data_IF_435082290394
#
_entry.id   IF_435082290394
#
_cell.length_a   1.000
_cell.length_b   1.000
_cell.length_c   1.000
_cell.angle_alpha   90.00
_cell.angle_beta   90.00
_cell.angle_gamma   90.00
#
_symmetry.space_group_name_H-M   'P 1'
#
loop_
_entity.id
_entity.type
_entity.pdbx_description
1 polymer ?
#
# COMPACT_ATOMS: atom_id res chain seq x y z
N UNK A 1 -18.67 -5.59 7.11
CA UNK A 1 -17.86 -6.53 7.07
C UNK A 1 -16.56 -6.17 8.29
N UNK A 2 -16.02 -4.45 8.22
CA UNK A 2 -15.21 -4.33 9.67
C UNK A 2 -16.34 -4.87 11.01
N UNK A 3 -15.23 -4.57 12.39
CA UNK A 3 -15.34 -5.30 13.57
C UNK A 3 -16.15 -3.90 14.31
N UNK A 4 -17.06 -4.07 15.18
CA UNK A 4 -17.42 -3.03 16.10
C UNK A 4 -16.76 -1.99 16.68
N UNK A 5 -15.19 -2.75 16.60
CA UNK A 5 -14.45 -1.75 17.66
C UNK A 5 -13.94 -0.70 16.33
N UNK A 6 -13.49 -0.94 15.12
CA UNK A 6 -13.59 -0.34 14.32
C UNK A 6 -14.41 0.77 13.52
N UNK A 7 -15.70 0.16 13.84
CA UNK A 7 -16.58 1.21 13.67
C UNK A 7 -16.56 2.26 14.17
N UNK A 8 -17.08 1.60 15.72
CA UNK A 8 -16.98 2.64 17.11
C UNK A 8 -16.09 3.82 16.96
N UNK A 9 -14.59 3.42 16.39
CA UNK A 9 -13.33 3.79 16.68
C UNK A 9 -13.57 5.58 15.44
N UNK A 10 -14.01 4.62 14.41
CA UNK A 10 -14.33 5.52 13.09
C UNK A 10 -15.10 6.91 13.50
N UNK A 11 -16.42 6.11 14.17
CA UNK A 11 -17.43 7.40 14.40
C UNK A 11 -17.25 8.23 15.07
N UNK A 12 -16.12 7.94 16.30
CA UNK A 12 -15.65 8.96 17.56
C UNK A 12 -14.49 9.84 17.10
N UNK A 13 -13.88 8.98 16.31
CA UNK A 13 -12.10 10.07 15.83
C UNK A 13 -11.94 10.25 14.76
N UNK A 14 -12.97 9.61 13.60
CA UNK A 14 -12.79 9.60 12.16
C UNK A 14 -11.56 8.70 11.56
N UNK A 15 -11.14 8.92 10.55
CA UNK A 15 -10.73 8.21 9.57
C UNK A 15 -9.26 8.24 9.72
N UNK A 16 -9.18 9.25 9.90
CA UNK A 16 -7.12 10.02 10.07
C UNK A 16 -7.06 10.53 11.46
N UNK A 17 -5.82 10.24 11.96
CA UNK A 17 -5.41 10.82 12.98
C UNK A 17 -3.62 11.30 13.07
N UNK A 18 -3.16 12.09 13.47
CA UNK A 18 -1.88 12.86 13.77
C UNK A 18 -0.72 11.84 14.26
N UNK A 19 0.10 11.10 13.49
CA UNK A 19 1.26 10.30 13.92
C UNK A 19 2.39 11.25 15.06
N UNK A 20 2.50 11.36 16.82
CA UNK A 20 2.95 12.22 17.41
C UNK A 20 4.65 12.28 16.69
N UNK A 21 5.00 11.57 16.00
CA UNK A 21 6.49 11.51 15.84
C UNK A 21 6.72 12.92 14.41
N UNK A 22 5.88 12.83 13.71
CA UNK A 22 6.00 13.96 12.97
C UNK A 22 4.58 15.01 12.52
N UNK A 23 3.46 14.56 13.14
CA UNK A 23 2.08 15.61 13.00
C UNK A 23 1.76 15.11 11.65
N UNK A 24 2.21 14.19 10.86
CA UNK A 24 1.78 13.96 9.61
C UNK A 24 0.77 12.85 9.48
N UNK A 25 -0.87 13.11 8.89
CA UNK A 25 -1.96 12.35 8.68
C UNK A 25 -1.66 10.77 8.10
N UNK A 26 -2.06 10.11 9.56
CA UNK A 26 -1.90 8.75 9.05
C UNK A 26 -3.46 8.30 9.39
N UNK A 27 -3.66 6.48 9.04
CA UNK A 27 -4.74 5.94 9.32
C UNK A 27 -4.93 6.21 10.75
N UNK A 28 -6.04 6.08 11.49
CA UNK A 28 -6.48 6.08 12.43
C UNK A 28 -6.31 4.25 12.87
N UNK A 29 -5.93 3.98 14.17
CA UNK A 29 -5.59 2.68 14.33
C UNK A 29 -6.03 2.43 15.66
N UNK A 30 -6.39 1.24 15.62
CA UNK A 30 -6.98 0.33 17.01
C UNK A 30 -5.93 0.36 18.07
N UNK A 31 -6.20 -0.15 19.11
CA UNK A 31 -4.92 -0.20 20.15
C UNK A 31 -4.28 -1.36 19.91
N UNK A 32 -4.38 -2.15 19.31
CA UNK A 32 -3.54 -2.98 18.81
C UNK A 32 -2.83 -3.01 17.69
N UNK A 33 -2.44 -1.44 17.16
CA UNK A 33 -2.18 -0.99 16.14
C UNK A 33 -2.41 -1.34 14.55
N UNK A 34 -3.75 -1.83 14.49
CA UNK A 34 -4.06 -2.45 13.45
C UNK A 34 -4.71 -1.45 13.06
N UNK A 35 -4.93 -0.68 11.73
CA UNK A 35 -5.66 0.13 10.83
C UNK A 35 -7.37 -0.43 11.35
N UNK A 36 -7.85 1.02 11.45
CA UNK A 36 -9.43 0.84 11.54
C UNK A 36 -10.11 -0.02 10.50
N UNK A 37 -9.57 -0.16 9.09
CA UNK A 37 -9.98 -0.81 8.13
C UNK A 37 -10.02 -2.11 8.09
N UNK A 38 -8.95 -2.33 9.13
CA UNK A 38 -8.55 -4.42 8.91
C UNK A 38 -9.84 -5.26 8.74
N UNK A 39 -9.92 -6.08 8.37
CA UNK A 39 -11.14 -7.11 7.80
C UNK A 39 -10.22 -8.68 7.82
N UNK A 40 -10.38 -9.46 8.82
CA UNK A 40 -9.90 -11.01 9.08
C UNK A 40 -11.02 -11.65 8.31
N UNK A 41 -10.12 -12.44 7.09
CA UNK A 41 -10.86 -13.68 6.53
C UNK A 41 -10.01 -14.64 6.14
N UNK A 42 -10.31 -15.86 6.42
CA UNK A 42 -9.89 -16.90 6.03
C UNK A 42 -7.98 -16.86 6.40
N UNK A 43 -7.54 -15.73 7.70
CA UNK A 43 -6.79 -16.27 8.10
C UNK A 43 -5.82 -14.46 7.63
N UNK A 44 -6.04 -14.25 6.34
CA UNK A 44 -5.91 -13.13 6.16
C UNK A 44 -6.26 -11.80 6.48
N UNK A 45 -5.12 -10.63 6.86
CA UNK A 45 -5.78 -9.39 6.77
C UNK A 45 -6.17 -8.51 5.36
N UNK A 46 -7.35 -8.04 5.51
CA UNK A 46 -8.00 -7.30 3.87
C UNK A 46 -8.60 -5.99 4.63
N UNK A 47 -8.58 -5.14 3.81
CA UNK A 47 -8.87 -3.92 3.72
C UNK A 47 -10.51 -3.87 3.42
N UNK A 48 -10.99 -3.21 4.17
CA UNK A 48 -12.56 -2.88 3.92
C UNK A 48 -12.79 -2.28 3.00
N UNK A 49 -12.01 -1.04 2.73
CA UNK A 49 -12.78 0.12 1.51
C UNK A 49 -12.13 -0.67 0.42
N UNK A 50 -11.05 -1.69 0.04
CA UNK A 50 -10.61 -2.64 -1.40
C UNK A 50 -11.66 -3.75 -1.11
N UNK A 51 -12.52 -4.31 0.03
CA UNK A 51 -13.64 -5.12 -0.45
C UNK A 51 -14.83 -4.99 -1.19
N UNK A 52 -15.17 -3.78 -0.01
CA UNK A 52 -16.29 -2.44 -0.62
C UNK A 52 -15.99 -2.31 -2.15
N UNK A 53 -15.10 -1.66 -2.17
CA UNK A 53 -14.97 -1.27 -3.94
C UNK A 53 -14.77 -2.38 -4.74
N UNK A 54 -14.27 -3.42 -4.72
CA UNK A 54 -14.16 -4.91 -5.53
C UNK A 54 -16.58 -5.25 -5.45
N UNK A 55 -16.63 -4.94 -4.40
CA UNK A 55 -18.43 -5.23 -4.22
C UNK A 55 -19.39 -4.15 -5.04
N UNK A 56 -19.03 -3.02 -4.90
CA UNK A 56 -19.85 -2.06 -5.09
C UNK A 56 -19.83 -1.63 -5.80
N UNK A 57 -18.28 -1.51 -6.13
CA UNK A 57 -17.73 0.13 -7.90
C UNK A 57 -18.15 0.96 -7.69
N UNK A 58 -17.53 1.54 -6.45
CA UNK A 58 -17.76 3.18 -6.31
C UNK A 58 -16.93 3.90 -6.77
N UNK A 59 -15.75 3.28 -7.79
CA UNK A 59 -14.43 4.06 -8.16
C UNK A 59 -13.36 4.39 -7.43
N UNK A 60 -13.38 4.05 -6.29
CA UNK A 60 -12.72 4.07 -5.11
C UNK A 60 -11.80 2.76 -4.26
N UNK A 61 -11.27 2.43 -5.05
CA UNK A 61 -9.99 1.26 -4.12
C UNK A 61 -9.46 1.81 -3.43
N UNK A 62 -8.73 1.31 -2.48
CA UNK A 62 -7.90 1.65 -1.27
C UNK A 62 -7.20 2.77 -1.67
N UNK A 63 -7.04 4.23 -0.78
CA UNK A 63 -5.56 5.01 -0.96
C UNK A 63 -4.59 4.80 -1.48
N UNK A 64 -4.15 5.44 -2.43
CA UNK A 64 -2.77 5.04 -3.31
C UNK A 64 -1.33 5.13 -2.67
N UNK A 65 -1.39 5.76 -1.28
CA UNK A 65 -0.10 5.34 -0.66
C UNK A 65 -0.13 3.85 0.22
N UNK A 66 -1.50 3.43 0.81
CA UNK A 66 -1.51 2.09 0.72
C UNK A 66 -1.04 0.93 -0.45
N UNK A 67 -2.06 1.45 -1.03
CA UNK A 67 -2.24 0.47 -2.46
C UNK A 67 -0.54 0.39 -2.95
N UNK A 68 0.52 1.10 -2.94
CA UNK A 68 2.31 1.48 -3.41
C UNK A 68 3.03 0.81 -2.28
N UNK A 69 2.28 0.60 -0.97
CA UNK A 69 3.03 -0.20 -0.13
C UNK A 69 3.69 -1.39 -0.68
N UNK A 70 5.05 -2.01 -0.40
CA UNK A 70 6.08 -1.44 0.30
C UNK A 70 6.96 -0.30 -0.81
N UNK A 71 5.98 0.76 -1.66
CA UNK A 71 6.87 1.73 -2.17
C UNK A 71 6.80 2.96 -1.68
N UNK A 72 7.12 3.90 -0.74
CA UNK A 72 7.17 4.87 -0.55
C UNK A 72 7.64 6.48 -1.21
N UNK A 73 6.38 7.01 -1.78
CA UNK A 73 7.00 8.34 -2.49
C UNK A 73 7.20 9.23 -1.84
N UNK A 74 8.60 9.77 -2.08
CA UNK A 74 9.21 11.10 -1.74
C UNK A 74 8.86 12.10 -2.99
N UNK A 75 8.84 13.44 -2.81
CA UNK A 75 8.17 14.60 -3.37
C UNK A 75 9.59 15.17 -3.62
N UNK A 76 10.45 15.82 -4.47
CA UNK A 76 11.44 16.76 -5.06
C UNK A 76 10.63 17.53 -5.52
N UNK A 77 11.61 18.81 -5.85
CA UNK A 77 11.11 19.80 -6.54
C UNK A 77 10.85 19.77 -8.13
N UNK A 78 11.88 18.58 -8.67
CA UNK A 78 11.73 18.22 -10.07
C UNK A 78 11.60 17.00 -10.45
N UNK A 79 11.01 15.95 -9.38
CA UNK A 79 11.19 14.85 -9.59
C UNK A 79 10.48 14.27 -8.27
N UNK A 80 9.89 12.46 -9.24
CA UNK A 80 9.52 11.75 -7.46
C UNK A 80 10.57 10.99 -6.76
N UNK A 81 11.22 10.37 -6.06
CA UNK A 81 11.90 9.23 -5.50
C UNK A 81 10.59 8.28 -5.35
N UNK A 82 11.35 6.70 -5.74
CA UNK A 82 9.91 5.72 -5.24
C UNK A 82 11.19 4.96 -4.46
N UNK A 83 10.88 4.97 -3.77
CA UNK A 83 11.58 4.27 -2.15
C UNK A 83 11.35 2.76 -1.60
N UNK A 84 11.78 1.81 -2.05
CA UNK A 84 11.25 0.43 -0.89
C UNK A 84 11.31 0.91 0.49
N UNK A 85 10.19 0.59 1.85
CA UNK A 85 10.39 0.70 2.97
C UNK A 85 10.85 -0.62 3.44
N UNK A 86 11.94 -0.74 3.79
CA UNK A 86 12.77 -2.48 4.07
C UNK A 86 12.55 -2.14 5.55
N UNK A 87 11.97 -3.15 6.35
CA UNK A 87 11.89 -3.23 7.48
C UNK A 87 11.78 -5.10 8.04
N UNK A 88 11.67 -5.90 9.19
CA UNK A 88 11.73 -6.86 9.30
C UNK A 88 10.39 -7.43 9.17
N UNK A 89 9.72 -6.88 9.29
CA UNK A 89 8.00 -7.36 8.80
C UNK A 89 7.87 -8.56 7.18
N UNK A 90 8.60 -7.71 6.64
CA UNK A 90 8.82 -7.88 4.93
C UNK A 90 9.37 -8.88 4.79
N UNK A 91 10.50 -9.95 5.67
CA UNK A 91 11.00 -10.76 5.21
C UNK A 91 10.42 -12.00 4.99
N UNK A 92 9.31 -12.48 5.49
CA UNK A 92 8.51 -13.28 4.79
C UNK A 92 8.25 -13.40 2.98
N UNK A 93 7.87 -12.20 3.00
CA UNK A 93 7.70 -11.79 1.42
C UNK A 93 8.52 -11.29 0.13
N UNK A 94 9.68 -11.12 0.93
CA UNK A 94 10.91 -11.26 0.30
C UNK A 94 11.18 -12.78 -0.24
N UNK A 95 11.10 -13.73 0.75
CA UNK A 95 11.51 -14.90 0.69
C UNK A 95 10.45 -15.72 -0.67
N UNK A 96 9.12 -15.51 -0.79
CA UNK A 96 8.45 -15.51 -1.38
C UNK A 96 8.39 -15.34 -2.61
N UNK A 97 8.47 -13.71 -2.65
CA UNK A 97 9.10 -13.12 -4.07
C UNK A 97 10.21 -13.98 -4.92
N UNK A 98 11.57 -13.91 -3.91
CA UNK A 98 12.48 -14.81 -4.35
C UNK A 98 12.34 -16.32 -5.02
N UNK A 99 11.30 -17.04 -4.44
CA UNK A 99 11.03 -18.67 -4.63
C UNK A 99 10.43 -18.48 -6.05
N UNK A 100 9.40 -17.03 -6.54
CA UNK A 100 8.64 -16.93 -7.45
C UNK A 100 9.39 -16.19 -8.45
N UNK A 101 10.63 -15.83 -8.28
CA UNK A 101 11.37 -14.61 -9.31
C UNK A 101 10.85 -13.08 -9.13
N UNK A 102 9.84 -12.54 -8.56
CA UNK A 102 8.80 -11.67 -8.53
C UNK A 102 9.90 -10.24 -8.01
N UNK A 103 9.36 -9.33 -8.76
CA UNK A 103 10.55 -8.33 -8.12
C UNK A 103 9.73 -7.35 -7.76
N UNK A 104 9.97 -6.44 -6.64
CA UNK A 104 9.46 -5.46 -5.81
C UNK A 104 8.41 -4.35 -7.27
N UNK A 105 9.02 -3.75 -7.77
CA UNK A 105 8.26 -3.37 -8.90
C UNK A 105 7.33 -4.05 -10.10
N UNK A 106 7.20 -5.21 -9.95
CA UNK A 106 6.43 -6.16 -10.87
C UNK A 106 5.16 -6.66 -9.59
N UNK A 107 5.76 -6.81 -8.22
CA UNK A 107 4.47 -6.83 -7.44
C UNK A 107 3.78 -5.73 -7.33
N UNK A 108 4.17 -4.69 -7.55
CA UNK A 108 3.38 -3.41 -7.10
C UNK A 108 2.79 -2.78 -8.59
N UNK A 109 2.73 -3.36 -9.61
CA UNK A 109 2.49 -2.97 -11.02
C UNK A 109 1.15 -2.34 -11.05
N UNK A 110 0.27 -2.96 -10.26
CA UNK A 110 -1.34 -2.85 -10.48
C UNK A 110 -1.21 -0.87 -10.20
N UNK A 111 -0.44 -0.62 -8.40
CA UNK A 111 -0.29 0.15 -7.86
C UNK A 111 0.26 1.58 -8.41
N UNK A 112 1.23 1.18 -9.50
CA UNK A 112 2.60 2.05 -10.14
C UNK A 112 1.73 2.16 -11.30
N UNK A 113 1.27 1.57 -12.16
CA UNK A 113 0.50 1.74 -12.87
C UNK A 113 -0.94 2.50 -12.70
N UNK A 114 -1.64 2.78 -11.59
CA UNK A 114 -2.56 3.27 -11.04
C UNK A 114 -2.19 4.81 -10.77
N UNK A 115 -0.98 4.80 -10.34
CA UNK A 115 -0.02 5.97 -9.92
C UNK A 115 0.31 6.74 -11.34
N UNK A 116 1.19 6.00 -11.89
CA UNK A 116 1.93 6.97 -12.69
C UNK A 116 1.38 6.91 -14.45
N UNK A 117 0.76 6.05 -14.42
CA UNK A 117 0.50 5.52 -16.05
C UNK A 117 1.12 4.11 -16.73
N UNK A 118 0.04 3.61 -17.06
CA UNK A 118 0.78 2.31 -18.42
C UNK A 118 2.79 2.50 -19.02
N UNK A 119 2.48 3.75 -20.02
CA UNK A 119 3.73 4.35 -20.38
C UNK A 119 4.72 4.36 -19.41
N UNK A 120 3.91 5.34 -18.39
CA UNK A 120 5.41 5.19 -17.23
C UNK A 120 5.60 3.83 -16.63
N UNK A 121 4.95 2.82 -16.58
CA UNK A 121 5.40 1.51 -16.66
C UNK A 121 6.18 1.11 -17.03
N UNK A 122 6.03 0.90 -18.47
CA UNK A 122 6.40 0.44 -19.40
C UNK A 122 8.24 0.59 -19.37
N UNK A 123 8.07 1.94 -19.64
CA UNK A 123 9.74 2.72 -19.51
C UNK A 123 10.54 2.25 -18.10
N UNK A 124 9.97 1.78 -17.06
CA UNK A 124 10.43 1.15 -16.06
C UNK A 124 11.14 -0.12 -16.02
N UNK A 125 9.98 -1.19 -17.23
CA UNK A 125 10.64 -2.13 -17.72
C UNK A 125 11.71 -2.56 -18.14
N UNK A 126 11.99 -1.63 -19.16
CA UNK A 126 12.47 -0.67 -19.82
C UNK A 126 13.85 -0.62 -19.59
N UNK A 127 13.82 0.25 -18.40
CA UNK A 127 15.09 0.54 -17.41
C UNK A 127 15.54 -0.52 -16.66
N UNK A 128 14.97 -0.96 -16.21
CA UNK A 128 14.95 -2.45 -15.53
C UNK A 128 16.15 -3.31 -15.76
N UNK A 129 15.51 -3.77 -17.19
CA UNK A 129 15.80 -4.64 -18.33
C UNK A 129 17.66 -4.42 -18.62
N UNK A 130 17.38 -3.28 -18.91
CA UNK A 130 19.06 -2.65 -19.53
C UNK A 130 19.97 -2.17 -17.81
N UNK A 131 19.11 -2.20 -16.81
CA UNK A 131 19.78 -2.36 -15.80
C UNK A 131 20.50 -3.73 -15.26
N UNK A 132 19.79 -4.66 -15.59
CA UNK A 132 19.92 -6.13 -14.98
C UNK A 132 21.13 -6.76 -16.01
N UNK A 133 21.46 -6.04 -17.48
CA UNK A 133 22.49 -6.28 -18.63
C UNK A 133 23.01 -6.09 -18.34
N UNK A 134 23.62 -5.15 -17.10
CA UNK A 134 24.87 -4.01 -17.05
C UNK A 134 26.07 -5.56 -16.21
#
# INVERSE_FOLDING_TARGET
EMDEEGLALLAKDGFAEKDPSDMMDVTTCKENKECVFVVRKDGILNCAIEIANKKHDFGFPKPISCHLYPIRVAKYSEFYALNYHRWSICADACTKGKEDDVKVYQFAKSALVRKFGDDWYSNLEVAVKEYLNR
#
